data_IF_262914629127
#
_entry.id   IF_262914629127
#
_cell.length_a   1.000
_cell.length_b   1.000
_cell.length_c   1.000
_cell.angle_alpha   90.00
_cell.angle_beta   90.00
_cell.angle_gamma   90.00
#
_symmetry.space_group_name_H-M   'P 1'
#
loop_
_entity.id
_entity.type
_entity.pdbx_description
1 polymer ?
#
# COMPACT_ATOMS: atom_id res chain seq x y z
N UNK A 1 14.93 0.00 -23.01
CA UNK A 1 13.37 0.21 -23.59
C UNK A 1 12.66 0.87 -22.58
N UNK A 2 11.76 1.70 -22.98
CA UNK A 2 10.91 2.11 -21.88
C UNK A 2 9.98 1.44 -21.30
N UNK A 3 10.21 1.68 -19.69
CA UNK A 3 9.03 0.74 -19.05
C UNK A 3 7.76 0.95 -19.22
N UNK A 4 7.10 -0.04 -18.62
CA UNK A 4 5.31 0.04 -18.96
C UNK A 4 4.63 1.28 -18.89
N UNK A 5 3.97 1.95 -18.66
CA UNK A 5 3.58 3.37 -18.99
C UNK A 5 2.18 3.18 -18.74
N UNK A 6 1.26 4.52 -17.88
CA UNK A 6 0.32 4.55 -17.68
C UNK A 6 -1.09 4.33 -18.52
N UNK A 7 -1.59 3.07 -18.44
CA UNK A 7 -3.01 2.75 -19.19
C UNK A 7 -2.62 1.68 -20.24
N UNK A 8 -1.28 1.52 -20.64
CA UNK A 8 -0.73 0.53 -21.03
C UNK A 8 -1.30 -0.84 -21.04
N UNK A 9 -1.69 -1.45 -21.32
CA UNK A 9 -2.07 -3.34 -21.34
C UNK A 9 -1.20 -4.25 -20.74
N UNK A 10 -0.93 -4.76 -20.06
CA UNK A 10 0.01 -5.68 -19.08
C UNK A 10 0.69 -6.94 -20.34
N UNK A 11 1.37 -7.12 -20.22
CA UNK A 11 1.78 -8.08 -21.43
C UNK A 11 1.16 -9.57 -20.87
N UNK A 12 0.85 -10.42 -21.77
CA UNK A 12 0.08 -11.28 -21.45
C UNK A 12 1.15 -12.77 -21.97
N UNK A 13 2.11 -12.05 -20.76
CA UNK A 13 3.18 -13.32 -20.72
C UNK A 13 2.67 -15.03 -19.98
N UNK A 14 3.60 -16.00 -20.75
CA UNK A 14 3.35 -17.43 -20.36
C UNK A 14 5.08 -17.32 -19.00
N UNK A 15 4.47 -17.75 -17.70
CA UNK A 15 5.97 -18.16 -16.75
C UNK A 15 5.29 -19.10 -15.99
N UNK A 16 6.63 -19.62 -15.25
CA UNK A 16 6.61 -20.78 -14.48
C UNK A 16 6.66 -20.17 -12.97
N UNK A 17 5.40 -20.66 -12.10
CA UNK A 17 5.56 -20.11 -10.41
C UNK A 17 5.86 -21.06 -9.91
N UNK A 18 5.68 -20.81 -8.32
CA UNK A 18 5.84 -21.62 -6.86
C UNK A 18 3.59 -22.56 -7.11
N UNK A 19 3.17 -22.16 -8.08
CA UNK A 19 2.06 -22.71 -7.87
C UNK A 19 2.00 -23.38 -9.64
N UNK A 20 2.64 -23.36 -10.16
CA UNK A 20 2.41 -24.15 -11.64
C UNK A 20 2.84 -23.09 -12.92
N UNK A 21 2.64 -22.82 -13.90
CA UNK A 21 2.81 -22.49 -14.96
C UNK A 21 1.16 -21.60 -15.14
N UNK A 22 1.81 -20.69 -15.89
CA UNK A 22 0.54 -19.48 -15.63
C UNK A 22 0.92 -18.74 -17.02
N UNK A 23 -0.67 -18.35 -17.44
CA UNK A 23 -0.35 -17.02 -18.80
C UNK A 23 -1.53 -15.80 -17.64
N UNK A 24 -0.33 -14.47 -17.80
CA UNK A 24 -0.26 -13.61 -16.83
C UNK A 24 -2.39 -13.13 -16.97
N UNK A 25 -3.22 -12.89 -17.81
CA UNK A 25 -4.58 -12.43 -18.30
C UNK A 25 -5.31 -13.58 -17.60
N UNK A 26 -4.76 -14.83 -17.80
CA UNK A 26 -5.81 -15.73 -16.89
C UNK A 26 -5.78 -15.86 -15.47
N UNK A 27 -4.56 -15.68 -15.02
CA UNK A 27 -4.37 -15.58 -13.96
C UNK A 27 -4.82 -14.77 -13.45
N UNK A 28 -5.31 -13.68 -13.95
CA UNK A 28 -5.98 -11.84 -13.47
C UNK A 28 -7.07 -12.53 -13.60
N UNK A 29 -7.64 -12.86 -14.55
CA UNK A 29 -9.47 -13.28 -15.08
C UNK A 29 -9.86 -11.75 -14.99
N UNK A 30 -11.30 -11.75 -13.56
CA UNK A 30 -11.52 -10.21 -14.17
C UNK A 30 -10.96 -9.62 -12.93
N UNK A 31 -10.30 -10.08 -11.81
CA UNK A 31 -9.39 -9.57 -10.68
C UNK A 31 -8.79 -8.20 -11.09
N UNK A 32 -8.71 -7.42 -10.07
CA UNK A 32 -7.51 -6.50 -10.00
C UNK A 32 -5.96 -7.70 -9.76
N UNK A 33 -5.22 -7.06 -10.42
CA UNK A 33 -3.62 -7.47 -10.33
C UNK A 33 -2.59 -6.44 -9.64
N UNK A 34 -1.67 -7.37 -8.70
CA UNK A 34 -0.66 -6.34 -8.39
C UNK A 34 1.02 -7.32 -8.55
N UNK A 35 1.69 -7.16 -9.71
CA UNK A 35 2.80 -7.30 -9.79
C UNK A 35 3.73 -6.76 -8.65
N UNK A 36 4.74 -7.45 -7.79
CA UNK A 36 5.70 -7.29 -7.23
C UNK A 36 7.20 -7.89 -7.65
N UNK A 37 8.30 -7.13 -7.53
CA UNK A 37 9.55 -7.46 -8.28
C UNK A 37 10.50 -7.46 -6.51
N UNK A 38 11.44 -8.41 -6.54
CA UNK A 38 12.32 -8.55 -5.78
C UNK A 38 13.79 -8.99 -5.82
N UNK A 39 14.67 -8.22 -5.48
CA UNK A 39 15.89 -8.48 -6.25
C UNK A 39 16.70 -9.66 -6.03
N UNK A 40 16.40 -10.93 -5.18
CA UNK A 40 16.57 -11.71 -4.93
C UNK A 40 16.06 -12.58 -3.63
N UNK A 41 16.28 -13.78 -4.01
CA UNK A 41 15.36 -14.77 -3.00
C UNK A 41 16.92 -14.65 -1.98
N UNK A 42 16.57 -15.10 -0.79
CA UNK A 42 17.51 -14.97 0.96
C UNK A 42 18.10 -14.25 1.13
N UNK A 43 17.57 -12.77 0.72
CA UNK A 43 17.81 -11.47 0.92
C UNK A 43 17.04 -10.94 2.44
N UNK A 44 17.46 -10.45 3.39
CA UNK A 44 16.99 -9.94 4.33
C UNK A 44 15.79 -8.79 4.22
N UNK A 45 15.64 -8.05 3.66
CA UNK A 45 15.26 -7.33 3.29
C UNK A 45 13.55 -7.75 2.47
N UNK A 46 14.30 -8.68 1.40
CA UNK A 46 13.04 -8.72 0.61
C UNK A 46 12.13 -10.33 1.44
N UNK A 47 12.86 -10.92 2.62
CA UNK A 47 12.35 -12.13 3.26
C UNK A 47 10.90 -10.96 4.07
N UNK A 48 11.56 -9.83 4.65
CA UNK A 48 10.32 -8.88 5.36
C UNK A 48 8.85 -8.42 4.48
N UNK A 49 9.59 -8.03 3.53
CA UNK A 49 8.88 -7.80 2.09
C UNK A 49 7.67 -8.74 2.02
N UNK A 50 7.95 -9.72 1.69
CA UNK A 50 6.93 -10.91 1.48
C UNK A 50 6.27 -11.39 2.53
N UNK A 51 7.33 -11.50 3.52
CA UNK A 51 6.43 -11.78 4.71
C UNK A 51 5.61 -11.06 5.07
N UNK A 52 5.51 -9.43 4.72
CA UNK A 52 4.43 -8.32 5.01
C UNK A 52 3.33 -8.74 3.77
N UNK A 53 3.94 -9.37 2.64
CA UNK A 53 2.85 -9.25 1.75
C UNK A 53 2.24 -10.74 2.37
N UNK A 54 2.35 -11.51 2.68
CA UNK A 54 1.77 -12.50 2.91
C UNK A 54 0.98 -12.68 3.95
N UNK A 55 1.23 -11.66 4.86
CA UNK A 55 -0.11 -11.29 6.26
C UNK A 55 -0.82 -10.45 5.97
N UNK A 56 -0.60 -9.56 4.73
CA UNK A 56 -1.43 -8.71 4.21
C UNK A 56 -2.66 -9.36 3.22
N UNK A 57 -1.94 -10.65 2.60
CA UNK A 57 -2.95 -11.28 1.38
C UNK A 57 -4.52 -11.42 1.64
N UNK A 58 -4.89 -11.66 2.55
CA UNK A 58 -6.12 -11.49 2.98
C UNK A 58 -6.95 -10.11 2.84
N UNK A 59 -6.17 -9.12 3.10
CA UNK A 59 -6.73 -8.14 2.88
C UNK A 59 -6.84 -7.42 1.47
N UNK A 60 -6.16 -7.89 0.70
CA UNK A 60 -6.25 -7.62 -0.87
C UNK A 60 -7.17 -8.71 -1.62
N UNK A 61 -7.41 -9.49 -0.84
CA UNK A 61 -8.25 -10.56 -1.48
C UNK A 61 -9.59 -10.09 -1.30
N UNK A 62 -9.90 -9.60 -0.14
CA UNK A 62 -11.26 -8.89 0.56
C UNK A 62 -11.47 -7.91 -0.37
N UNK A 63 -10.41 -7.25 -1.29
CA UNK A 63 -11.13 -6.24 -2.32
C UNK A 63 -10.65 -6.92 -4.02
N UNK A 64 -10.51 -8.22 -4.14
CA UNK A 64 -10.81 -8.77 -5.55
C UNK A 64 -9.05 -8.72 -5.99
N UNK A 65 -8.43 -8.70 -5.28
CA UNK A 65 -6.77 -8.17 -6.14
C UNK A 65 -6.11 -9.78 -5.67
N UNK A 66 -5.50 -9.57 -6.74
CA UNK A 66 -4.50 -10.94 -7.10
C UNK A 66 -2.81 -10.50 -6.49
N UNK A 67 -2.21 -11.44 -5.45
CA UNK A 67 -1.14 -10.69 -5.74
C UNK A 67 0.03 -11.89 -6.24
N UNK A 68 1.30 -10.72 -7.16
CA UNK A 68 2.00 -12.16 -7.40
C UNK A 68 3.54 -11.76 -7.62
N UNK A 69 4.18 -12.51 -7.16
CA UNK A 69 5.95 -11.48 -7.23
C UNK A 69 6.62 -12.23 -8.04
N UNK A 70 7.99 -11.75 -8.07
CA UNK A 70 8.62 -12.05 -9.40
C UNK A 70 10.15 -11.79 -8.98
N UNK A 71 11.16 -12.50 -8.86
CA UNK A 71 12.70 -12.53 -8.99
C UNK A 71 13.25 -13.48 -10.26
N UNK A 72 14.50 -12.92 -10.17
CA UNK A 72 15.45 -13.72 -11.55
C UNK A 72 15.82 -14.87 -11.17
N UNK A 73 15.13 -15.64 -9.91
CA UNK A 73 16.11 -16.68 -9.27
C UNK A 73 14.71 -18.13 -9.62
N UNK A 74 14.77 -19.26 -9.41
CA UNK A 74 14.69 -20.24 -9.78
C UNK A 74 13.20 -20.83 -8.97
N UNK A 75 12.36 -21.40 -9.60
CA UNK A 75 10.99 -22.31 -8.62
C UNK A 75 11.76 -22.66 -7.64
N UNK A 76 12.45 -23.09 -7.75
CA UNK A 76 13.02 -24.59 -6.70
C UNK A 76 13.81 -23.46 -5.65
N UNK A 77 14.38 -22.53 -5.93
CA UNK A 77 14.64 -21.70 -4.94
C UNK A 77 14.02 -20.91 -4.18
N UNK A 78 12.63 -20.67 -4.96
CA UNK A 78 11.46 -20.07 -4.83
C UNK A 78 10.60 -20.86 -3.66
N UNK A 79 10.22 -22.15 -3.68
CA UNK A 79 9.76 -22.90 -3.09
C UNK A 79 10.77 -23.37 -1.61
N UNK A 80 11.75 -23.52 -1.44
CA UNK A 80 12.71 -23.30 -0.39
C UNK A 80 12.74 -22.05 0.45
N UNK A 81 12.80 -20.89 -0.02
CA UNK A 81 12.82 -19.97 0.48
C UNK A 81 11.28 -19.64 1.11
N UNK A 82 10.42 -20.30 0.47
CA UNK A 82 9.18 -19.90 1.10
C UNK A 82 8.68 -20.74 2.72
N UNK A 83 9.35 -21.67 3.08
CA UNK A 83 9.82 -21.86 3.78
C UNK A 83 10.36 -20.97 5.09
N UNK A 84 11.81 -20.21 4.65
CA UNK A 84 12.02 -18.90 5.49
C UNK A 84 11.14 -17.97 5.81
N UNK A 85 10.23 -17.76 4.50
CA UNK A 85 10.02 -16.02 4.47
C UNK A 85 8.31 -16.67 5.64
N UNK A 86 7.88 -17.91 5.52
CA UNK A 86 6.64 -18.59 6.55
C UNK A 86 7.49 -18.62 8.01
N UNK A 87 8.33 -19.28 8.28
CA UNK A 87 9.27 -18.70 9.82
C UNK A 87 9.56 -17.37 10.29
N UNK A 88 9.45 -16.41 9.11
CA UNK A 88 9.67 -15.43 10.03
C UNK A 88 8.43 -14.64 10.58
N UNK A 89 7.39 -15.31 9.93
CA UNK A 89 5.85 -14.72 9.89
C UNK A 89 5.57 -15.79 11.23
N UNK A 90 6.11 -16.14 12.00
CA UNK A 90 6.13 -16.95 12.99
C UNK A 90 4.79 -18.03 12.27
N UNK A 91 4.97 -18.68 11.39
CA UNK A 91 3.78 -19.57 10.44
C UNK A 91 4.58 -21.05 10.43
N UNK A 92 3.76 -22.04 10.44
CA UNK A 92 4.49 -23.36 10.33
C UNK A 92 5.15 -23.36 8.99
N UNK A 93 6.58 -23.72 8.92
CA UNK A 93 7.45 -23.55 7.91
C UNK A 93 6.92 -24.42 6.38
N UNK A 94 6.53 -23.42 5.48
CA UNK A 94 5.43 -24.95 3.83
C UNK A 94 6.14 -23.92 2.87
N UNK A 95 6.10 -24.31 1.96
CA UNK A 95 6.14 -24.33 0.88
C UNK A 95 5.59 -23.49 -0.10
N UNK A 96 4.42 -22.91 0.54
CA UNK A 96 3.46 -22.55 -0.43
C UNK A 96 2.83 -20.90 0.53
N UNK A 97 3.22 -19.61 -0.65
CA UNK A 97 2.58 -18.71 0.11
C UNK A 97 1.29 -18.29 -0.30
N UNK A 98 0.26 -17.47 0.06
CA UNK A 98 -0.81 -17.02 -0.48
C UNK A 98 -1.34 -16.49 -1.80
N UNK A 99 0.05 -16.62 -2.49
CA UNK A 99 0.00 -16.10 -3.56
C UNK A 99 1.39 -16.38 -4.71
N UNK A 100 1.30 -16.95 -5.44
CA UNK A 100 2.79 -17.23 -6.53
C UNK A 100 3.92 -16.40 -6.63
N UNK A 101 5.27 -17.06 -6.92
CA UNK A 101 6.05 -16.31 -7.06
C UNK A 101 6.58 -16.58 -8.53
N UNK A 102 7.18 -15.92 -9.40
CA UNK A 102 7.22 -16.18 -10.90
C UNK A 102 8.94 -16.33 -10.89
N UNK A 103 9.20 -17.18 -11.43
CA UNK A 103 10.90 -17.26 -12.46
C UNK A 103 11.09 -16.45 -13.32
N UNK A 104 11.86 -15.56 -13.39
CA UNK A 104 12.25 -14.83 -14.29
C UNK A 104 14.02 -15.29 -14.54
N UNK A 105 14.52 -16.43 -14.86
CA UNK A 105 15.64 -16.84 -15.43
C UNK A 105 16.58 -15.44 -16.29
N UNK A 106 15.62 -15.31 -17.41
CA UNK A 106 16.24 -15.09 -18.80
C UNK A 106 15.69 -13.64 -18.24
N UNK A 107 15.91 -13.12 -17.79
CA UNK A 107 15.16 -11.81 -17.18
C UNK A 107 14.23 -11.12 -18.32
N UNK A 108 13.65 -11.87 -19.19
CA UNK A 108 13.07 -11.40 -20.73
C UNK A 108 11.56 -10.50 -19.99
N UNK A 109 10.80 -10.78 -18.52
CA UNK A 109 9.78 -10.04 -17.88
C UNK A 109 10.74 -8.66 -17.09
N UNK A 110 11.56 -9.02 -16.74
CA UNK A 110 12.55 -7.72 -16.27
C UNK A 110 12.88 -6.77 -17.16
N UNK A 111 13.16 -7.56 -18.35
CA UNK A 111 13.58 -6.07 -18.82
C UNK A 111 12.72 -5.61 -19.78
N UNK A 112 11.32 -6.72 -20.39
CA UNK A 112 10.51 -6.15 -20.73
C UNK A 112 9.46 -5.14 -19.90
N UNK A 113 9.82 -5.11 -18.81
CA UNK A 113 8.74 -4.40 -17.80
C UNK A 113 9.19 -3.10 -17.10
N UNK A 114 11.14 -3.27 -18.02
CA UNK A 114 11.95 -2.30 -17.03
C UNK A 114 12.28 -1.86 -15.60
N UNK A 115 11.80 -3.35 -14.71
CA UNK A 115 12.43 -3.55 -13.54
C UNK A 115 13.93 -3.92 -12.99
N UNK A 116 14.86 -3.36 -13.95
CA UNK A 116 15.96 -3.93 -13.41
C UNK A 116 16.36 -3.07 -13.00
N UNK A 117 17.61 -3.24 -11.79
CA UNK A 117 17.87 -2.26 -10.81
C UNK A 117 19.73 -2.12 -11.42
N UNK A 118 20.10 -0.84 -11.84
CA UNK A 118 21.33 -0.67 -12.51
C UNK A 118 22.89 -0.67 -11.60
N UNK A 119 22.49 -0.85 -10.21
CA UNK A 119 23.50 -1.05 -9.39
C UNK A 119 23.25 -2.19 -8.62
N UNK A 120 22.32 -2.96 -8.59
CA UNK A 120 22.80 -4.33 -8.12
C UNK A 120 22.54 -5.43 -9.36
N UNK A 121 23.92 -6.46 -8.83
CA UNK A 121 24.32 -6.98 -9.98
C UNK A 121 23.96 -8.84 -9.31
N UNK A 122 24.25 -9.88 -10.16
CA UNK A 122 24.84 -10.93 -9.94
C UNK A 122 26.05 -11.15 -9.82
N UNK A 123 26.44 -12.08 -9.41
CA UNK A 123 27.90 -13.15 -9.67
C UNK A 123 28.58 -12.96 -10.93
N UNK A 124 27.33 -12.81 -11.96
CA UNK A 124 28.40 -12.97 -13.36
C UNK A 124 27.97 -11.44 -13.81
N UNK A 125 28.04 -10.51 -13.13
CA UNK A 125 27.45 -8.78 -13.40
C UNK A 125 26.26 -8.56 -14.10
N UNK A 126 25.42 -9.76 -14.14
CA UNK A 126 24.17 -9.28 -14.48
C UNK A 126 22.81 -8.42 -14.00
N UNK A 127 22.18 -7.13 -14.60
CA UNK A 127 21.66 -6.78 -13.37
C UNK A 127 20.40 -7.59 -12.94
N UNK A 128 20.27 -7.53 -11.70
CA UNK A 128 19.27 -8.10 -10.25
C UNK A 128 17.96 -7.23 -10.79
N UNK A 129 17.18 -7.07 -10.65
CA UNK A 129 15.41 -6.37 -10.84
C UNK A 129 15.36 -5.75 -9.60
N UNK A 130 15.07 -4.54 -9.54
CA UNK A 130 14.02 -3.44 -8.67
C UNK A 130 13.25 -4.13 -7.98
N UNK A 131 13.07 -2.92 -6.76
CA UNK A 131 11.69 -3.55 -5.93
C UNK A 131 10.62 -2.83 -6.73
N UNK A 132 9.79 -3.41 -8.10
CA UNK A 132 9.38 -2.63 -8.66
C UNK A 132 7.53 -3.28 -7.75
N UNK A 133 6.58 -2.11 -8.43
CA UNK A 133 5.15 -2.41 -7.80
C UNK A 133 4.41 -1.97 -9.24
N UNK A 134 3.67 -3.03 -9.75
CA UNK A 134 2.74 -2.83 -10.85
C UNK A 134 1.41 -3.05 -10.44
N UNK A 135 0.37 -2.30 -10.52
CA UNK A 135 -0.94 -2.59 -9.85
C UNK A 135 -1.93 -2.42 -11.41
N UNK A 136 -2.42 -3.56 -11.76
CA UNK A 136 -3.64 -3.50 -12.95
C UNK A 136 -4.76 -3.29 -12.31
N UNK A 137 -5.80 -3.30 -13.69
CA UNK A 137 -7.32 -3.16 -13.46
C UNK A 137 -7.10 -4.46 -13.77
N UNK A 138 -8.84 -5.10 -13.88
CA UNK A 138 -9.56 -5.38 -14.76
C UNK A 138 -9.34 -5.97 -16.17
N UNK A 139 -9.04 -4.59 -16.36
CA UNK A 139 -9.26 -4.41 -17.90
C UNK A 139 -7.66 -4.54 -18.53
N UNK A 140 -6.86 -5.13 -17.60
CA UNK A 140 -5.61 -5.65 -17.89
C UNK A 140 -4.70 -4.53 -18.11
N UNK A 141 -5.22 -2.82 -17.57
CA UNK A 141 -4.11 -1.82 -17.78
C UNK A 141 -3.32 -1.57 -16.68
N UNK A 142 -2.81 -0.83 -16.93
CA UNK A 142 -1.64 -0.50 -16.22
C UNK A 142 -2.29 1.12 -15.02
N UNK A 143 -2.60 0.82 -13.70
CA UNK A 143 -3.07 2.33 -13.05
C UNK A 143 -1.85 2.59 -11.92
N UNK A 144 -1.29 2.04 -11.65
CA UNK A 144 0.07 2.64 -11.22
C UNK A 144 1.17 1.83 -11.19
N UNK A 145 2.06 2.13 -10.76
CA UNK A 145 3.78 1.89 -10.51
C UNK A 145 4.53 2.42 -9.72
N UNK A 146 4.88 1.53 -9.22
CA UNK A 146 6.21 2.39 -7.79
C UNK A 146 7.76 1.59 -8.20
N UNK A 147 8.64 2.38 -8.48
CA UNK A 147 10.22 1.88 -8.60
C UNK A 147 10.86 2.25 -7.23
N UNK A 148 11.27 1.58 -6.32
CA UNK A 148 12.38 1.22 -5.30
C UNK A 148 13.33 0.75 -6.05
N UNK A 149 15.12 1.17 -5.40
CA UNK A 149 15.79 0.61 -5.39
C UNK A 149 16.08 -0.56 -4.88
N UNK A 150 16.79 -1.68 -4.17
CA UNK A 150 16.96 -2.77 -3.94
C UNK A 150 17.44 -2.19 -2.24
N UNK A 151 18.30 -0.95 -2.06
CA UNK A 151 18.65 -0.48 -0.34
C UNK A 151 17.08 -0.03 0.00
N UNK A 152 15.72 0.02 -0.71
CA UNK A 152 14.69 0.82 0.13
C UNK A 152 13.79 -0.25 0.10
N UNK A 153 12.81 -0.31 0.84
CA UNK A 153 11.69 -1.53 1.76
C UNK A 153 10.95 -1.04 1.17
N UNK A 154 10.00 -1.57 0.64
CA UNK A 154 8.38 -0.93 0.34
C UNK A 154 7.53 -1.02 1.45
N UNK A 155 6.60 0.05 1.77
CA UNK A 155 4.93 0.12 2.16
C UNK A 155 4.29 -0.52 2.19
N UNK A 156 4.17 -1.93 2.03
CA UNK A 156 2.62 -2.32 1.43
C UNK A 156 1.50 -2.26 2.20
N UNK A 157 2.06 -1.12 3.50
CA UNK A 157 0.14 -0.26 3.71
C UNK A 157 -0.62 0.93 2.82
N UNK A 158 0.78 1.40 1.90
CA UNK A 158 0.91 2.22 1.05
C UNK A 158 0.15 1.59 -0.30
N UNK A 159 0.58 0.40 -0.69
CA UNK A 159 0.19 -0.65 -1.65
C UNK A 159 -1.37 -0.44 -1.60
N UNK A 160 -1.80 -0.99 -0.02
CA UNK A 160 -3.11 -1.51 -0.33
C UNK A 160 -3.99 -0.16 0.19
N UNK A 161 -3.54 1.22 0.59
CA UNK A 161 -3.97 2.71 0.53
C UNK A 161 -4.49 3.24 -0.92
N UNK A 162 -3.61 2.75 -1.90
CA UNK A 162 -3.71 3.27 -3.35
C UNK A 162 -4.49 2.20 -3.93
N UNK A 163 -4.58 1.17 -3.53
CA UNK A 163 -5.50 -0.08 -3.85
C UNK A 163 -6.65 0.66 -3.58
N UNK A 164 -7.43 1.16 -2.63
CA UNK A 164 -8.37 1.44 -2.10
C UNK A 164 -8.82 2.54 -3.13
N UNK A 165 -8.03 3.55 -2.97
CA UNK A 165 -8.21 4.93 -4.00
C UNK A 165 -8.49 4.57 -5.42
N UNK A 166 -7.76 3.50 -6.03
CA UNK A 166 -8.07 3.46 -7.49
C UNK A 166 -8.91 2.57 -7.45
N UNK A 167 -9.80 1.80 -6.86
CA UNK A 167 -11.40 0.86 -6.74
C UNK A 167 -11.89 2.54 -6.45
N UNK A 168 -12.08 3.30 -5.43
CA UNK A 168 -13.10 4.11 -5.44
C UNK A 168 -13.68 5.04 -6.38
N UNK A 169 -12.58 5.28 -7.05
CA UNK A 169 -12.08 6.46 -8.34
C UNK A 169 -12.81 5.60 -9.52
N UNK A 170 -12.59 4.70 -9.79
CA UNK A 170 -12.76 4.00 -10.74
C UNK A 170 -14.08 3.59 -10.27
N UNK A 171 -15.25 3.54 -9.64
CA UNK A 171 -16.46 3.00 -9.31
C UNK A 171 -17.28 4.88 -9.40
N UNK A 172 -16.84 5.92 -8.51
CA UNK A 172 -17.61 7.06 -8.40
C UNK A 172 -16.31 7.96 -8.77
N UNK A 173 -17.08 9.29 -9.29
CA UNK A 173 -16.68 10.57 -9.68
C UNK A 173 -16.30 11.69 -8.64
N UNK A 174 -15.05 10.95 -8.22
CA UNK A 174 -14.63 11.59 -7.04
C UNK A 174 -13.29 11.56 -7.48
N UNK A 175 -12.04 12.18 -6.84
CA UNK A 175 -10.34 12.18 -6.64
C UNK A 175 -9.98 11.80 -4.99
N UNK A 176 -9.22 10.94 -4.80
CA UNK A 176 -8.38 10.78 -3.49
C UNK A 176 -7.37 12.44 -3.25
N UNK A 177 -7.64 13.02 -2.18
CA UNK A 177 -6.11 14.17 -1.89
C UNK A 177 -5.28 13.23 -1.36
N UNK A 178 -4.27 14.42 -1.10
CA UNK A 178 -2.99 13.88 -0.34
C UNK A 178 -3.04 13.53 0.94
N UNK A 179 -2.62 12.10 1.19
CA UNK A 179 -2.33 12.03 2.44
C UNK A 179 -4.01 10.99 2.87
N UNK A 180 -4.62 10.87 1.74
CA UNK A 180 -6.04 10.45 1.75
C UNK A 180 -6.05 9.18 2.39
N UNK A 181 -6.67 8.47 3.44
CA UNK A 181 -6.92 6.94 4.08
C UNK A 181 -8.53 6.85 4.08
N UNK A 182 -9.24 5.36 3.95
CA UNK A 182 -10.66 5.29 3.80
C UNK A 182 -11.15 5.69 4.76
N UNK A 183 -10.74 6.41 5.86
CA UNK A 183 -11.39 6.80 6.91
C UNK A 183 -11.75 7.99 6.61
N UNK A 184 -11.08 8.65 6.28
CA UNK A 184 -11.23 10.32 5.58
C UNK A 184 -11.70 10.18 4.19
N UNK A 185 -13.00 11.17 4.59
CA UNK A 185 -13.44 11.94 3.68
C UNK A 185 -13.29 12.01 1.94
N UNK A 186 -13.56 11.21 1.36
CA UNK A 186 -13.40 11.28 -0.32
C UNK A 186 -13.73 13.03 -0.68
N UNK A 187 -12.70 14.12 -1.17
CA UNK A 187 -13.09 15.43 -1.47
C UNK A 187 -13.28 15.12 -2.91
N UNK A 188 -14.23 15.54 -3.54
CA UNK A 188 -15.24 15.65 -4.36
C UNK A 188 -14.45 15.79 -6.15
N UNK A 189 -14.40 14.97 -7.29
CA UNK A 189 -13.94 15.83 -8.63
C UNK A 189 -15.23 16.66 -8.50
N UNK A 190 -14.51 18.01 -8.97
CA UNK A 190 -15.59 18.93 -10.07
C UNK A 190 -15.23 19.00 -11.36
N UNK A 191 -15.99 19.68 -12.03
CA UNK A 191 -15.86 21.40 -11.88
C UNK A 191 -14.40 22.07 -10.79
N UNK A 192 -13.62 21.09 -11.15
CA UNK A 192 -12.20 21.91 -10.19
C UNK A 192 -11.69 22.26 -11.03
N UNK A 193 -11.91 22.80 -12.23
CA UNK A 193 -11.13 23.46 -13.46
C UNK A 193 -11.20 25.23 -13.30
N UNK A 194 -12.17 26.01 -12.54
CA UNK A 194 -11.99 26.82 -12.64
C UNK A 194 -11.12 27.33 -11.56
N UNK A 195 -10.45 27.27 -10.60
CA UNK A 195 -9.17 27.35 -9.12
C UNK A 195 -8.37 27.41 -9.54
N UNK A 196 -7.98 26.00 -10.67
CA UNK A 196 -6.33 25.79 -11.03
C UNK A 196 -5.93 27.09 -12.42
N UNK A 197 -7.04 27.60 -12.45
CA UNK A 197 -6.39 28.57 -13.78
C UNK A 197 -6.47 29.87 -12.87
N UNK A 198 -6.75 29.84 -11.65
CA UNK A 198 -5.97 31.40 -10.66
C UNK A 198 -4.77 31.35 -10.42
N UNK A 199 -3.80 29.77 -10.47
CA UNK A 199 -2.76 29.56 -9.89
C UNK A 199 -1.87 29.91 -11.15
N UNK A 200 -1.27 31.22 -11.41
CA UNK A 200 0.20 31.43 -11.96
C UNK A 200 1.43 31.37 -10.81
N UNK A 201 2.20 30.82 -10.81
CA UNK A 201 3.22 30.68 -10.36
C UNK A 201 4.15 32.49 -10.46
N UNK A 202 4.37 32.81 -9.25
CA UNK A 202 5.13 34.27 -9.22
C UNK A 202 6.84 33.91 -9.57
N UNK A 203 6.90 33.74 -10.13
CA UNK A 203 8.89 33.72 -10.57
C UNK A 203 8.69 34.71 -11.55
N UNK A 204 9.74 36.07 -10.92
CA UNK A 204 10.37 36.87 -11.64
C UNK A 204 9.93 38.12 -11.82
N UNK A 205 10.45 38.89 -11.34
CA UNK A 205 10.66 40.37 -11.97
C UNK A 205 9.78 41.74 -12.47
N UNK A 206 9.59 42.42 -11.72
CA UNK A 206 9.58 43.81 -12.15
C UNK A 206 8.34 44.46 -11.12
N UNK A 207 8.09 45.03 -10.25
CA UNK A 207 7.82 46.56 -9.99
C UNK A 207 7.70 47.74 -10.95
N UNK A 208 6.96 48.43 -11.38
CA UNK A 208 6.60 49.49 -10.39
C UNK A 208 5.18 49.57 -10.56
N UNK A 209 4.26 50.35 -9.36
CA UNK A 209 3.08 50.87 -9.23
C UNK A 209 3.37 52.52 -9.76
N UNK A 210 2.76 52.87 -10.38
CA UNK A 210 1.72 54.23 -10.20
C UNK A 210 0.69 54.22 -11.27
N UNK A 211 -0.51 54.74 -10.55
CA UNK A 211 -0.92 55.53 -9.76
C UNK A 211 -2.65 55.41 -9.65
N UNK A 212 -3.08 56.28 -8.42
CA UNK A 212 -4.32 55.98 -8.33
C UNK A 212 -5.74 57.50 -9.06
N UNK A 213 -6.43 56.90 -9.51
CA UNK A 213 -7.48 58.09 -9.08
C UNK A 213 -8.78 57.64 -9.45
N UNK A 214 -10.07 57.70 -8.57
CA UNK A 214 -11.31 58.01 -8.65
C UNK A 214 -12.65 57.33 -9.48
N UNK A 215 -13.45 57.20 -9.27
CA UNK A 215 -14.24 56.79 -8.34
C UNK A 215 -15.39 56.15 -8.51
N UNK A 216 -16.65 55.34 -7.35
CA UNK A 216 -17.80 55.50 -7.06
C UNK A 216 -18.23 53.97 -6.95
N UNK A 217 -18.66 53.25 -5.48
CA UNK A 217 -19.49 52.20 -6.03
C UNK A 217 -19.30 51.60 -4.73
N UNK A 218 -20.01 50.98 -3.63
CA UNK A 218 -19.91 50.42 -2.37
C UNK A 218 -20.14 49.06 -2.29
N UNK A 219 -19.78 48.11 -1.53
CA UNK A 219 -19.36 46.97 -0.58
C UNK A 219 -19.78 45.79 -1.20
N UNK A 220 -18.43 45.22 -0.43
CA UNK A 220 -17.96 43.64 -0.63
C UNK A 220 -19.46 42.54 -0.16
N UNK A 221 -18.73 41.45 -1.00
CA UNK A 221 -18.91 40.32 -0.58
C UNK A 221 -20.23 39.46 0.27
N UNK A 222 -20.70 38.24 -0.31
CA UNK A 222 -20.74 37.22 0.18
C UNK A 222 -21.49 35.87 -0.92
N UNK A 223 -20.20 35.30 -1.14
CA UNK A 223 -21.06 34.48 -1.98
C UNK A 223 -21.15 32.79 -1.05
N UNK A 224 -22.84 32.18 -0.96
CA UNK A 224 -23.61 31.22 -0.33
C UNK A 224 -22.78 30.10 -0.12
N UNK A 225 -22.48 29.50 0.91
CA UNK A 225 -21.97 28.71 1.79
C UNK A 225 -23.30 27.61 1.69
N UNK A 226 -22.76 26.17 1.16
CA UNK A 226 -24.30 25.34 1.84
C UNK A 226 -23.83 24.26 2.29
N UNK A 227 -24.32 24.38 3.73
CA UNK A 227 -24.82 23.58 4.56
C UNK A 227 -24.01 22.10 4.64
N UNK A 228 -23.42 21.24 5.73
CA UNK A 228 -23.79 19.89 6.30
C UNK A 228 -24.83 19.51 7.08
N UNK A 229 -25.96 18.92 7.00
CA UNK A 229 -26.66 19.44 8.34
C UNK A 229 -25.73 17.99 9.34
N UNK A 230 -25.61 18.86 10.26
CA UNK A 230 -26.13 17.90 11.72
C UNK A 230 -27.20 17.73 12.41
N UNK A 231 -27.83 16.95 12.73
CA UNK A 231 -29.05 16.44 13.41
C UNK A 231 -28.18 17.00 14.91
N UNK A 232 -29.08 18.24 15.84
CA UNK A 232 -28.52 18.01 16.70
C UNK A 232 -30.19 18.45 17.88
N UNK A 233 -30.28 17.82 18.49
CA UNK A 233 -30.58 18.24 20.14
C UNK A 233 -29.92 18.23 21.10
N UNK A 234 -29.58 18.78 22.06
CA UNK A 234 -30.99 19.91 22.82
C UNK A 234 -30.58 19.01 24.10
N UNK A 235 -30.22 19.18 25.30
CA UNK A 235 -29.46 20.06 25.58
C UNK A 235 -29.52 19.98 27.54
N UNK A 236 -28.40 21.21 28.29
CA UNK A 236 -27.50 20.64 29.70
C UNK A 236 -28.01 20.61 30.74
N UNK A 237 -27.46 19.78 31.72
CA UNK A 237 -27.68 20.48 33.26
C UNK A 237 -26.58 19.52 33.77
N UNK A 238 -26.51 20.28 35.17
CA UNK A 238 -25.29 20.34 36.14
C UNK A 238 -25.27 19.83 37.53
N UNK A 239 -23.57 19.24 37.99
CA UNK A 239 -23.63 18.65 39.49
C UNK A 239 -24.59 18.16 40.31
N UNK A 240 -24.04 17.08 40.54
CA UNK A 240 -23.18 16.10 41.77
C UNK A 240 -24.10 16.31 43.00
N UNK A 241 -23.83 15.62 44.07
CA UNK A 241 -23.74 14.16 44.64
C UNK A 241 -24.17 13.37 45.34
N UNK A 242 -23.65 11.73 45.22
CA UNK A 242 -23.54 10.95 46.09
C UNK A 242 -24.58 10.61 47.28
N UNK A 243 -24.71 8.75 47.17
CA UNK A 243 -24.97 7.99 48.09
C UNK A 243 -25.02 6.84 47.91
N UNK A 244 -23.70 5.91 48.90
CA UNK A 244 -24.25 4.11 48.62
C UNK A 244 -25.28 3.20 48.37
N UNK A 245 -25.05 2.00 48.17
CA UNK A 245 -25.17 0.78 48.86
C UNK A 245 -24.41 -0.49 48.20
N UNK A 246 -23.50 -0.90 49.14
CA UNK A 246 -23.04 -2.24 48.49
C UNK A 246 -23.70 -3.24 49.92
N UNK A 247 -24.26 -4.90 49.30
CA UNK A 247 -22.97 -5.68 49.90
C UNK A 247 -22.39 -6.87 49.00
N UNK A 248 -21.46 -7.42 49.66
CA UNK A 248 -20.31 -8.75 49.29
C UNK A 248 -21.24 -9.99 49.41
N UNK A 249 -20.93 -10.71 48.99
CA UNK A 249 -19.81 -11.66 49.01
C UNK A 249 -20.14 -13.23 47.88
N UNK A 250 -19.62 -13.83 47.95
CA UNK A 250 -18.32 -14.05 48.29
C UNK A 250 -17.62 -15.90 46.91
N UNK A 251 -16.22 -15.89 47.04
CA UNK A 251 -15.64 -16.91 45.96
C UNK A 251 -14.97 -17.72 47.03
N UNK A 252 -15.21 -19.06 46.83
CA UNK A 252 -14.31 -20.28 47.54
C UNK A 252 -13.39 -20.56 46.78
N UNK A 253 -12.10 -21.43 47.10
CA UNK A 253 -10.81 -21.91 46.58
C UNK A 253 -10.16 -21.43 45.85
N UNK A 254 -9.01 -21.97 46.82
CA UNK A 254 -7.42 -22.07 47.14
C UNK A 254 -7.19 -23.51 47.80
N UNK A 255 -6.07 -24.30 47.78
CA UNK A 255 -5.22 -23.94 48.43
C UNK A 255 -3.53 -24.11 47.36
N UNK A 256 -2.33 -23.83 47.68
CA UNK A 256 -1.22 -24.37 48.64
C UNK A 256 -0.26 -24.02 47.03
N UNK A 257 1.22 -23.40 47.93
CA UNK A 257 2.39 -23.15 46.97
C UNK A 257 3.87 -24.17 47.54
N UNK A 258 4.31 -24.52 47.44
CA UNK A 258 5.69 -23.11 47.54
C UNK A 258 6.78 -23.27 46.43
N UNK A 259 7.40 -22.08 46.34
CA UNK A 259 8.58 -21.64 46.51
C UNK A 259 9.93 -22.38 45.97
N UNK A 260 10.77 -22.25 44.77
CA UNK A 260 11.71 -21.82 44.43
C UNK A 260 11.94 -21.13 43.09
N UNK A 261 12.98 -20.51 43.61
CA UNK A 261 14.88 -19.93 43.57
C UNK A 261 15.23 -19.11 42.60
N UNK A 262 15.79 -18.01 43.15
CA UNK A 262 16.08 -16.68 42.35
C UNK A 262 17.74 -16.93 42.48
N UNK A 263 18.25 -17.17 41.61
CA UNK A 263 19.90 -17.02 41.86
C UNK A 263 20.35 -16.49 40.67
N UNK A 264 20.88 -15.19 40.49
CA UNK A 264 22.53 -14.29 39.92
C UNK A 264 22.55 -14.75 38.68
N UNK A 265 22.91 -13.91 38.00
CA UNK A 265 24.06 -13.22 37.19
C UNK A 265 25.60 -13.93 37.58
N UNK A 266 26.53 -14.21 36.58
CA UNK A 266 27.62 -14.25 36.26
C UNK A 266 28.38 -14.23 34.60
N UNK A 267 28.68 -13.25 34.15
CA UNK A 267 29.45 -13.29 32.99
C UNK A 267 30.62 -14.78 32.99
N UNK A 268 30.99 -14.41 31.88
CA UNK A 268 31.91 -16.22 31.26
C UNK A 268 31.41 -15.70 29.37
#
# INVERSE_FOLDING_TARGET
MPGLLLGDEAPNFEADTTQGRIRFHDFLGDSWGILFSHPRDFTPVCTTELGRAARLAPEFSKRNVKLIALSIDSVQDHLSWCKDINAYNGEQPGEKLPFPIIADKNRELAVKLGMLDPDEQDKDGMPLTARVVFVFGPDKKLKLSILYPATTGRNFDEILRVVDSLQLTAYKKVATPVDWKVRSRAKFTARHWEQALKWQPASLGGAPRLGEAAAGGSLASAGSCFCSRKSQGAGPLTHLPAKQIFPRAGSQGEPAAPAQGCLSCRNG
#
